data_IF_982643096749
#
_entry.id   IF_982643096749
#
_cell.length_a   1.000
_cell.length_b   1.000
_cell.length_c   1.000
_cell.angle_alpha   90.00
_cell.angle_beta   90.00
_cell.angle_gamma   90.00
#
_symmetry.space_group_name_H-M   'P 1'
#
loop_
_entity.id
_entity.type
_entity.pdbx_description
1 polymer ?
#
# COMPACT_ATOMS: atom_id res chain seq x y z
N UNK A 1 33.37 0.84 19.81
CA UNK A 1 32.23 0.50 19.86
C UNK A 1 32.75 -0.84 17.86
N UNK A 2 31.86 -1.66 17.52
CA UNK A 2 32.67 -2.45 16.85
C UNK A 2 31.56 -1.60 15.32
N UNK A 3 32.48 -0.74 14.69
CA UNK A 3 31.53 -0.42 13.29
C UNK A 3 30.11 -1.65 12.49
N UNK A 4 29.05 -0.95 11.89
CA UNK A 4 28.56 -2.10 11.52
C UNK A 4 29.14 -2.38 10.04
N UNK A 5 28.60 -3.68 10.03
CA UNK A 5 29.16 -4.81 8.50
C UNK A 5 28.81 -4.18 7.45
N UNK A 6 27.39 -3.33 7.59
CA UNK A 6 26.74 -2.87 6.36
C UNK A 6 26.01 -1.40 6.94
N UNK A 7 25.59 -0.67 6.09
CA UNK A 7 24.93 0.70 6.51
C UNK A 7 24.26 0.75 4.90
N UNK A 8 22.44 1.29 5.45
CA UNK A 8 21.87 1.42 4.29
C UNK A 8 21.39 2.94 4.59
N UNK A 9 21.69 4.36 3.30
CA UNK A 9 21.43 5.36 3.58
C UNK A 9 20.09 5.76 2.64
N UNK A 10 19.41 6.36 3.34
CA UNK A 10 18.19 6.56 2.67
C UNK A 10 17.91 8.03 2.74
N UNK A 11 18.16 8.64 1.51
CA UNK A 11 18.29 9.96 0.38
C UNK A 11 16.56 10.06 0.47
N UNK A 12 15.89 10.75 1.20
CA UNK A 12 14.25 11.25 1.21
C UNK A 12 14.03 12.16 0.29
N UNK A 13 14.66 13.15 0.20
CA UNK A 13 14.58 14.03 -0.95
C UNK A 13 15.05 13.20 -2.60
N UNK A 14 16.12 12.14 -3.19
CA UNK A 14 15.76 11.42 -3.93
C UNK A 14 14.75 10.84 -4.40
N UNK A 15 14.00 10.38 -3.09
CA UNK A 15 12.86 9.79 -3.30
C UNK A 15 11.66 10.15 -3.51
N UNK A 16 11.36 11.61 -3.25
CA UNK A 16 10.66 12.87 -3.55
C UNK A 16 10.79 13.35 -5.04
N UNK A 17 11.94 13.57 -5.33
CA UNK A 17 12.40 13.77 -6.81
C UNK A 17 11.48 13.31 -7.67
N UNK A 18 12.23 11.59 -7.29
CA UNK A 18 11.54 10.68 -7.85
C UNK A 18 10.15 10.76 -8.68
N UNK A 19 9.78 10.45 -7.28
CA UNK A 19 8.05 10.82 -7.36
C UNK A 19 7.61 11.93 -8.36
N UNK A 20 7.47 13.24 -7.90
CA UNK A 20 7.87 14.23 -8.70
C UNK A 20 8.02 14.17 -10.04
N UNK A 21 9.37 13.46 -10.39
CA UNK A 21 9.56 13.71 -11.65
C UNK A 21 8.58 12.12 -12.84
N UNK A 22 8.07 11.44 -11.75
CA UNK A 22 7.53 10.23 -12.17
C UNK A 22 5.77 10.72 -13.04
N UNK A 23 5.15 11.84 -11.81
CA UNK A 23 4.18 12.32 -11.91
C UNK A 23 3.89 13.72 -12.80
N UNK A 24 5.03 14.12 -13.05
CA UNK A 24 5.41 15.30 -14.18
C UNK A 24 4.99 14.80 -15.57
N UNK A 25 5.49 13.30 -15.87
CA UNK A 25 4.96 11.99 -16.75
C UNK A 25 3.68 11.99 -17.43
N UNK A 26 3.34 11.97 -16.21
CA UNK A 26 1.48 11.52 -16.54
C UNK A 26 0.55 12.63 -16.98
N UNK A 27 -0.28 11.85 -17.62
CA UNK A 27 -1.61 12.98 -17.90
C UNK A 27 -2.30 13.79 -16.93
N UNK A 28 -2.79 14.60 -16.88
CA UNK A 28 -3.74 15.27 -15.53
C UNK A 28 -4.71 14.13 -14.94
N UNK A 29 -4.93 14.46 -13.79
CA UNK A 29 -6.11 13.82 -13.59
C UNK A 29 -5.33 11.69 -12.82
N UNK A 30 -4.72 11.66 -13.36
CA UNK A 30 -3.73 9.91 -13.45
C UNK A 30 -3.43 10.18 -11.88
N UNK A 31 -4.37 9.67 -11.13
CA UNK A 31 -3.87 8.87 -9.78
C UNK A 31 -2.25 8.45 -9.04
N UNK A 32 -1.70 8.38 -8.81
CA UNK A 32 -0.34 7.98 -8.42
C UNK A 32 -0.57 7.14 -7.09
N UNK A 33 -0.17 5.60 -7.12
CA UNK A 33 -0.26 4.85 -6.05
C UNK A 33 1.16 4.33 -5.43
N UNK A 34 1.42 4.14 -4.61
CA UNK A 34 3.25 3.97 -3.97
C UNK A 34 2.83 2.66 -3.72
N UNK A 35 3.47 1.93 -3.95
CA UNK A 35 3.83 0.59 -3.59
C UNK A 35 4.94 0.28 -2.91
N UNK A 36 4.12 -0.47 -1.20
CA UNK A 36 5.77 -0.28 0.00
C UNK A 36 5.40 -1.59 0.67
N UNK A 37 5.12 -2.39 0.18
CA UNK A 37 4.62 -3.54 0.51
C UNK A 37 6.43 -4.22 1.07
N UNK A 38 6.40 -5.30 2.23
CA UNK A 38 7.73 -6.11 2.17
C UNK A 38 8.76 -4.73 2.92
N UNK A 39 7.92 -3.87 4.20
CA UNK A 39 8.25 -2.50 4.27
C UNK A 39 9.52 -1.82 3.82
N UNK A 40 8.87 -1.32 2.73
CA UNK A 40 9.03 -0.50 1.36
C UNK A 40 10.27 -1.09 0.81
N UNK A 41 10.31 -2.33 0.36
CA UNK A 41 11.25 -3.28 -0.04
C UNK A 41 12.46 -3.16 0.89
N UNK A 42 12.71 -3.04 1.96
CA UNK A 42 13.71 -3.06 2.89
C UNK A 42 13.99 -1.76 3.59
N UNK A 43 13.21 -0.90 2.54
CA UNK A 43 13.93 1.04 3.10
C UNK A 43 13.06 1.52 4.36
N UNK A 44 11.87 0.68 4.93
CA UNK A 44 11.11 1.39 5.85
C UNK A 44 9.98 1.76 5.82
N UNK A 45 9.20 1.19 5.84
CA UNK A 45 7.67 1.52 5.42
C UNK A 45 7.29 3.01 6.23
N UNK A 46 7.29 3.20 7.23
CA UNK A 46 7.03 4.36 8.12
C UNK A 46 7.68 5.37 7.75
N UNK A 47 8.94 5.37 7.57
CA UNK A 47 9.82 6.50 7.18
C UNK A 47 9.38 7.03 5.95
N UNK A 48 9.79 5.94 4.81
CA UNK A 48 9.38 6.26 3.47
C UNK A 48 7.76 7.01 3.08
N UNK A 49 6.72 5.96 3.73
CA UNK A 49 5.59 6.70 3.75
C UNK A 49 4.78 7.70 4.37
N UNK A 50 5.26 8.11 5.49
CA UNK A 50 5.36 9.57 5.85
C UNK A 50 5.89 10.64 4.84
N UNK A 51 6.50 10.12 4.56
CA UNK A 51 7.83 11.69 3.54
C UNK A 51 7.21 11.30 2.23
N UNK A 52 6.19 10.83 1.98
CA UNK A 52 5.98 10.84 0.31
C UNK A 52 4.27 11.24 0.70
N UNK A 53 3.70 11.08 1.61
CA UNK A 53 2.29 11.58 1.88
C UNK A 53 1.89 12.47 1.08
N UNK A 54 2.50 13.89 1.32
CA UNK A 54 1.83 14.61 0.25
C UNK A 54 2.14 14.45 -1.08
N UNK A 55 2.60 14.02 -2.01
CA UNK A 55 3.20 13.08 -3.04
C UNK A 55 2.04 12.61 -3.59
N UNK A 56 1.62 11.28 -2.88
CA UNK A 56 0.71 10.03 -3.58
C UNK A 56 -0.67 10.05 -3.13
N UNK A 57 -1.28 9.40 -4.10
CA UNK A 57 -2.97 9.57 -3.53
C UNK A 57 -3.20 8.59 -3.28
N UNK A 58 -2.45 7.56 -2.81
CA UNK A 58 -2.64 6.10 -2.24
C UNK A 58 -1.44 4.97 -1.75
N UNK A 59 -1.67 4.13 -0.96
CA UNK A 59 -0.67 3.24 -1.17
C UNK A 59 -1.03 2.07 -1.36
N UNK A 60 -0.03 0.73 -2.44
CA UNK A 60 -0.26 -0.59 -2.24
C UNK A 60 0.68 -1.08 -1.25
N UNK A 61 0.31 -2.51 -0.43
CA UNK A 61 0.47 -2.65 0.91
C UNK A 61 0.21 -4.60 0.46
N UNK A 62 0.32 -4.95 1.19
CA UNK A 62 0.01 -6.67 1.23
C UNK A 62 -0.17 -7.24 2.70
N UNK A 63 0.57 -6.61 3.33
CA UNK A 63 0.35 -7.38 4.88
C UNK A 63 -1.06 -6.23 5.66
N UNK A 64 -1.63 -7.18 6.50
CA UNK A 64 -2.63 -5.90 7.40
C UNK A 64 -2.06 -5.25 8.27
N UNK A 65 -0.82 -5.26 8.98
CA UNK A 65 -0.11 -5.00 10.06
C UNK A 65 0.62 -3.86 9.25
N UNK A 66 1.03 -4.23 8.31
CA UNK A 66 1.46 -2.85 7.28
C UNK A 66 0.71 -1.59 7.02
N UNK A 67 -0.58 -2.05 6.10
CA UNK A 67 -1.51 -1.30 6.49
C UNK A 67 -2.41 -1.05 7.30
N UNK A 68 -2.19 -1.03 8.63
CA UNK A 68 -2.50 -0.74 9.88
C UNK A 68 -1.27 0.23 10.69
N UNK A 69 -0.64 0.00 9.92
CA UNK A 69 0.25 1.07 10.82
C UNK A 69 0.38 2.02 10.03
N UNK A 70 0.29 2.08 8.35
CA UNK A 70 0.77 3.08 7.62
C UNK A 70 -1.15 4.20 7.55
N UNK A 71 -2.63 3.62 8.09
CA UNK A 71 -3.40 4.17 8.37
C UNK A 71 -3.49 4.94 10.09
N UNK A 72 -2.46 5.18 10.70
CA UNK A 72 -2.52 5.62 11.89
C UNK A 72 -2.59 7.27 11.11
N UNK A 73 -1.70 7.88 10.47
CA UNK A 73 -0.98 8.88 9.98
C UNK A 73 -1.83 9.32 8.28
N UNK A 74 -2.74 8.34 7.89
CA UNK A 74 -2.96 9.10 6.61
C UNK A 74 -4.45 9.04 6.32
N UNK A 75 -5.23 9.45 6.10
CA UNK A 75 -6.14 9.08 5.51
C UNK A 75 -7.10 8.88 4.27
N UNK A 76 -5.73 8.80 3.44
CA UNK A 76 -5.85 8.59 1.42
C UNK A 76 -5.99 6.85 1.72
N UNK A 77 -6.46 6.38 0.79
CA UNK A 77 -6.52 5.26 0.01
C UNK A 77 -5.02 4.36 0.43
N UNK A 78 -5.52 2.97 0.79
CA UNK A 78 -4.77 1.94 0.75
C UNK A 78 -5.47 0.58 0.82
N UNK A 79 -4.70 -0.06 -0.37
CA UNK A 79 -5.06 -1.09 -1.09
C UNK A 79 -4.16 -2.20 -0.59
N UNK A 80 -5.00 -3.32 -0.17
CA UNK A 80 -4.66 -4.74 0.33
C UNK A 80 -4.25 -5.75 -0.67
N UNK A 81 -3.17 -5.46 -1.77
CA UNK A 81 -2.98 -6.42 -2.57
C UNK A 81 -2.74 -7.76 -3.04
N UNK A 82 -3.23 -8.80 -2.03
CA UNK A 82 -3.79 -9.80 -1.83
C UNK A 82 -4.87 -10.25 -1.34
N UNK A 83 -5.74 -9.14 -0.66
CA UNK A 83 -7.06 -9.33 -0.02
C UNK A 83 -6.86 -9.53 1.36
N UNK A 84 -7.67 -10.10 2.22
CA UNK A 84 -8.32 -11.28 2.98
C UNK A 84 -8.34 -12.62 3.29
N UNK A 85 -8.01 -13.68 4.04
CA UNK A 85 -8.12 -14.62 3.84
C UNK A 85 -8.95 -15.31 5.04
N UNK A 86 -9.65 -14.03 6.01
CA UNK A 86 -10.46 -14.28 7.34
C UNK A 86 -11.31 -13.61 7.35
N UNK A 87 -12.64 -13.93 8.04
CA UNK A 87 -13.22 -12.85 8.63
C UNK A 87 -12.78 -11.76 9.62
N UNK A 88 -11.88 -12.08 10.21
CA UNK A 88 -11.39 -11.55 11.28
C UNK A 88 -10.35 -10.37 10.77
N UNK A 89 -9.32 -10.65 9.35
CA UNK A 89 -9.06 -9.90 8.89
C UNK A 89 -9.95 -8.45 7.74
N UNK A 90 -10.91 -9.38 7.48
CA UNK A 90 -11.99 -8.65 6.95
C UNK A 90 -12.31 -7.65 7.65
N UNK A 91 -13.18 -7.77 9.21
CA UNK A 91 -13.29 -7.03 9.95
C UNK A 91 -11.94 -5.37 10.19
N UNK A 92 -11.01 -6.25 10.34
CA UNK A 92 -9.81 -5.13 10.50
C UNK A 92 -9.99 -4.26 8.81
N UNK A 93 -9.73 -4.77 8.21
CA UNK A 93 -9.99 -3.61 6.30
C UNK A 93 -10.43 -3.11 6.34
N UNK A 94 -12.45 -3.46 6.94
CA UNK A 94 -13.31 -2.92 7.01
C UNK A 94 -13.42 -1.27 7.76
N UNK A 95 -13.11 -2.14 9.15
CA UNK A 95 -12.79 -0.56 10.21
C UNK A 95 -11.98 0.60 9.93
N UNK A 96 -10.94 -0.19 9.13
CA UNK A 96 -9.83 0.68 8.23
C UNK A 96 -9.87 1.29 7.61
N UNK A 97 -10.91 0.86 6.61
CA UNK A 97 -11.25 1.65 5.12
C UNK A 97 -10.41 1.42 4.08
N UNK A 98 -9.95 0.13 4.15
CA UNK A 98 -8.91 -0.54 3.27
C UNK A 98 -9.51 -0.88 1.86
N UNK A 99 -9.02 -0.63 0.50
CA UNK A 99 -9.79 -1.15 -0.55
C UNK A 99 -8.88 -2.72 -0.84
N UNK A 100 -9.85 -3.56 -1.07
CA UNK A 100 -9.41 -5.53 -1.25
C UNK A 100 -9.08 -5.36 -2.44
N UNK A 101 -7.94 -6.27 -3.17
CA UNK A 101 -8.15 -7.11 -4.19
C UNK A 101 -8.85 -8.50 -3.82
N UNK A 102 -9.11 -8.58 -4.75
CA UNK A 102 -10.38 -10.03 -5.17
C UNK A 102 -9.48 -10.38 -6.40
N UNK A 103 -9.39 -11.88 -5.92
CA UNK A 103 -8.46 -12.82 -7.19
C UNK A 103 -9.35 -14.15 -7.09
N UNK A 104 -9.91 -14.30 -6.32
CA UNK A 104 -10.58 -16.10 -5.86
C UNK A 104 -12.11 -15.86 -5.59
N UNK A 105 -12.75 -16.49 -6.00
CA UNK A 105 -14.50 -17.25 -5.31
C UNK A 105 -14.11 -17.43 -3.71
N UNK A 106 -13.34 -17.68 -2.96
CA UNK A 106 -13.23 -17.86 -1.59
C UNK A 106 -12.86 -16.32 -0.97
N UNK A 107 -12.71 -15.52 -1.61
CA UNK A 107 -12.87 -14.23 -0.99
C UNK A 107 -13.95 -13.35 -0.94
N UNK A 108 -14.97 -13.65 -1.40
CA UNK A 108 -16.73 -13.56 -1.87
C UNK A 108 -17.57 -13.33 -0.39
N UNK A 109 -16.94 -13.72 0.32
CA UNK A 109 -17.54 -14.51 1.76
C UNK A 109 -17.92 -13.17 2.34
N UNK A 110 -16.79 -12.29 2.19
CA UNK A 110 -16.84 -11.14 3.05
C UNK A 110 -17.47 -9.81 2.66
N UNK A 111 -18.33 -9.96 1.38
CA UNK A 111 -18.84 -9.06 0.30
C UNK A 111 -20.37 -8.53 0.82
N UNK A 112 -20.78 -9.85 1.33
CA UNK A 112 -22.36 -9.89 1.12
C UNK A 112 -22.91 -9.02 2.46
N UNK A 113 -23.13 -7.46 1.86
CA UNK A 113 -23.69 -6.29 2.82
C UNK A 113 -22.76 -5.39 3.29
N UNK A 114 -21.35 -4.99 2.57
CA UNK A 114 -20.47 -4.59 2.86
C UNK A 114 -20.36 -3.05 1.33
N UNK A 115 -20.05 -2.16 2.26
CA UNK A 115 -19.99 -1.33 0.98
C UNK A 115 -18.71 -0.91 0.71
N UNK A 116 -17.47 -1.73 1.33
CA UNK A 116 -15.87 -2.52 1.26
C UNK A 116 -15.82 -1.90 -0.08
N UNK A 117 -14.78 -1.39 -0.64
CA UNK A 117 -14.22 -1.04 -2.20
C UNK A 117 -13.27 -2.46 -2.66
N UNK A 118 -13.75 -3.12 -3.63
CA UNK A 118 -12.66 -4.08 -3.92
C UNK A 118 -12.39 -3.89 -5.31
N UNK A 119 -11.35 -4.40 -5.53
CA UNK A 119 -10.15 -4.37 -6.98
C UNK A 119 -10.09 -5.66 -7.45
N UNK A 120 -11.32 -6.10 -8.63
CA UNK A 120 -10.76 -7.46 -9.37
C UNK A 120 -9.57 -7.20 -10.03
N UNK A 121 -8.78 -8.63 -9.48
CA UNK A 121 -7.78 -8.89 -10.10
C UNK A 121 -8.00 -9.81 -11.63
N UNK A 122 -7.68 -9.62 -12.44
CA UNK A 122 -7.84 -10.59 -13.78
C UNK A 122 -6.18 -11.04 -14.09
N UNK A 123 -5.60 -12.73 -14.08
CA UNK A 123 -4.11 -13.07 -13.95
C UNK A 123 -3.92 -13.09 -15.15
N UNK A 124 -3.20 -12.50 -15.99
CA UNK A 124 -2.98 -12.19 -17.37
C UNK A 124 -1.59 -13.18 -17.58
N UNK A 125 -1.07 -13.45 -16.21
CA UNK A 125 0.59 -13.44 -16.43
C UNK A 125 1.11 -13.38 -15.40
N UNK A 126 0.86 -12.12 -14.90
CA UNK A 126 1.89 -11.89 -13.33
C UNK A 126 2.10 -13.23 -12.23
N UNK A 127 0.98 -13.84 -12.57
CA UNK A 127 0.79 -15.05 -11.32
C UNK A 127 0.68 -15.02 -9.75
#
# INVERSE_FOLDING_TARGET
MREPSAELIIDIDRIRNNIIYLKSLLKPDTKFMAILKANAYGHGLNIISKSIDDLVDGYGLVRLEEATSVRKYTSKKILLMQGVYSEDDFKIAYDNKFDLVVHNKNQLFAFENSDINIWLKVNTGMN
#
